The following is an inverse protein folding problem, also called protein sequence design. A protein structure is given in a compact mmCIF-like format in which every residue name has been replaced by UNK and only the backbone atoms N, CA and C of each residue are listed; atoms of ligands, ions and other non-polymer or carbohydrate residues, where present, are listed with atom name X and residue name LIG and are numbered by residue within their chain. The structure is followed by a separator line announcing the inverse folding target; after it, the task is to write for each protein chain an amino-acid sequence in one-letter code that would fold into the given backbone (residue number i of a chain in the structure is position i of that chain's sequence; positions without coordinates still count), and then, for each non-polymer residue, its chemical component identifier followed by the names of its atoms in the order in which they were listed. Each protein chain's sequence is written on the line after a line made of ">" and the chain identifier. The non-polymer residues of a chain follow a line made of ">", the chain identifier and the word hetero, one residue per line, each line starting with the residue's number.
data_IF_242965888654
#
_entry.id   IF_242965888654
#
_cell.length_a   1.000
_cell.length_b   1.000
_cell.length_c   1.000
_cell.angle_alpha   90.00
_cell.angle_beta   90.00
_cell.angle_gamma   90.00
#
_symmetry.space_group_name_H-M   'P 1'
#
loop_
_entity.id
_entity.type
_entity.pdbx_description
1 polymer ?
#
# COMPACT_ATOMS: atom_id res chain seq x y z
N UNK A 1 -8.69 24.74 18.87
CA UNK A 1 -9.33 24.75 20.40
C UNK A 1 -10.13 23.51 21.10
N UNK A 2 -9.41 22.07 20.29
CA UNK A 2 -10.35 21.34 21.62
C UNK A 2 -11.48 20.57 20.84
N UNK A 3 -12.65 21.76 20.11
CA UNK A 3 -14.19 21.78 19.98
C UNK A 3 -14.51 20.69 18.99
N UNK A 4 -13.85 20.16 17.62
CA UNK A 4 -13.89 19.91 16.75
C UNK A 4 -12.98 18.69 16.59
N UNK A 5 -13.36 17.57 15.83
CA UNK A 5 -12.56 16.31 15.19
C UNK A 5 -12.26 16.47 13.49
N UNK A 6 -11.17 16.49 13.05
CA UNK A 6 -11.08 16.21 12.30
C UNK A 6 -10.44 15.07 11.56
N UNK A 7 -11.10 14.69 10.75
CA UNK A 7 -10.60 13.20 9.53
C UNK A 7 -10.49 13.34 8.04
N UNK A 8 -9.96 12.22 7.77
CA UNK A 8 -10.33 12.08 6.14
C UNK A 8 -11.13 11.16 5.95
N UNK A 9 -11.63 10.66 5.02
CA UNK A 9 -12.58 10.12 4.75
C UNK A 9 -12.75 9.16 3.19
N UNK A 10 -12.57 8.10 3.06
CA UNK A 10 -12.48 7.62 1.79
C UNK A 10 -13.57 7.23 1.03
N UNK A 11 -13.58 7.03 0.20
CA UNK A 11 -14.74 6.65 -1.26
C UNK A 11 -14.68 4.95 -0.81
N UNK A 12 -15.67 4.67 -1.03
CA UNK A 12 -15.87 3.34 -1.04
C UNK A 12 -15.09 2.12 -1.53
N UNK A 13 -14.93 2.90 -2.79
CA UNK A 13 -13.49 2.14 -3.64
C UNK A 13 -12.10 2.30 -3.27
N UNK A 14 -11.66 3.14 -1.84
CA UNK A 14 -10.40 3.00 -1.23
C UNK A 14 -9.83 4.36 -2.24
N UNK A 15 -9.99 4.72 -3.74
CA UNK A 15 -9.30 5.34 -4.52
C UNK A 15 -9.21 6.95 -4.38
N UNK A 16 -9.91 7.50 -3.62
CA UNK A 16 -10.42 8.85 -3.30
C UNK A 16 -10.22 8.98 -2.20
N UNK A 17 -9.79 10.25 -1.38
CA UNK A 17 -10.35 10.63 0.00
C UNK A 17 -10.42 12.06 0.38
N UNK A 18 -11.16 12.90 1.42
CA UNK A 18 -11.95 14.22 1.21
C UNK A 18 -11.78 14.48 2.97
N UNK A 19 -11.26 15.60 3.46
CA UNK A 19 -11.38 16.06 4.56
C UNK A 19 -12.58 16.26 5.19
N UNK A 20 -13.10 15.88 6.31
CA UNK A 20 -14.08 16.10 7.37
C UNK A 20 -13.78 16.76 8.24
N UNK A 21 -14.89 17.44 9.00
CA UNK A 21 -15.12 17.88 10.31
C UNK A 21 -16.33 17.81 11.23
N UNK A 22 -16.47 17.70 12.62
CA UNK A 22 -17.59 17.30 13.54
C UNK A 22 -17.15 18.10 14.49
N UNK A 23 -18.34 18.32 15.19
CA UNK A 23 -18.16 18.52 16.75
C UNK A 23 -17.98 17.39 17.71
N UNK A 24 -17.57 17.94 19.22
CA UNK A 24 -16.81 16.19 19.69
C UNK A 24 -17.96 15.18 20.04
N UNK A 25 -19.26 15.83 20.33
CA UNK A 25 -20.44 14.88 20.59
C UNK A 25 -21.08 14.27 19.11
N UNK A 26 -20.49 14.10 17.49
CA UNK A 26 -20.45 14.11 16.66
C UNK A 26 -21.32 14.58 15.77
N UNK A 27 -21.92 15.55 15.99
CA UNK A 27 -22.93 16.25 15.56
C UNK A 27 -21.80 17.72 14.26
N UNK A 28 -22.78 18.45 14.01
CA UNK A 28 -22.59 19.29 12.93
C UNK A 28 -21.43 18.91 11.90
N UNK A 29 -21.82 17.33 11.60
CA UNK A 29 -20.35 17.23 10.20
C UNK A 29 -20.32 17.96 9.24
N UNK A 30 -19.41 18.19 8.50
CA UNK A 30 -19.45 19.00 7.53
C UNK A 30 -17.94 18.10 6.60
N UNK A 31 -18.22 18.34 4.94
CA UNK A 31 -17.13 17.71 4.25
C UNK A 31 -16.81 19.04 3.49
N UNK A 32 -15.34 19.23 3.91
CA UNK A 32 -14.08 20.00 3.58
C UNK A 32 -13.59 20.46 2.18
N UNK A 33 -13.66 19.47 1.52
CA UNK A 33 -13.41 18.94 0.58
C UNK A 33 -14.13 18.10 -0.17
N UNK A 34 -13.66 18.87 -1.97
CA UNK A 34 -14.28 17.75 -2.68
C UNK A 34 -13.44 17.60 -3.81
N UNK A 35 -12.65 16.84 -4.22
CA UNK A 35 -11.23 17.12 -4.95
C UNK A 35 -11.43 15.78 -6.30
N UNK A 36 -12.31 14.94 -6.04
CA UNK A 36 -11.99 13.66 -6.69
C UNK A 36 -10.77 13.03 -6.84
N UNK A 37 -9.88 13.66 -5.75
CA UNK A 37 -8.78 13.57 -5.38
C UNK A 37 -8.17 12.52 -4.16
N UNK A 38 -7.47 12.25 -4.13
CA UNK A 38 -6.52 12.11 -2.31
C UNK A 38 -6.18 13.40 -1.62
N UNK A 39 -7.27 13.83 -1.02
CA UNK A 39 -6.91 14.38 0.20
C UNK A 39 -6.79 14.19 1.95
N UNK A 40 -5.46 14.84 2.66
CA UNK A 40 -4.77 13.48 3.40
C UNK A 40 -3.68 14.77 4.14
N UNK A 41 -3.65 13.80 5.17
CA UNK A 41 -3.17 14.33 6.78
C UNK A 41 -3.64 16.06 7.02
N UNK A 42 -4.85 16.07 7.42
CA UNK A 42 -5.33 17.57 7.87
C UNK A 42 -4.72 17.97 8.82
N UNK A 43 -4.72 19.33 9.30
CA UNK A 43 -4.64 19.61 10.60
C UNK A 43 -4.94 20.74 10.82
N UNK A 44 -5.50 21.37 11.94
CA UNK A 44 -5.75 23.05 12.35
C UNK A 44 -4.78 23.80 12.64
N UNK A 45 -5.38 24.99 12.09
CA UNK A 45 -4.26 25.97 12.56
C UNK A 45 -4.57 26.38 14.38
N UNK A 46 -3.66 26.72 14.96
CA UNK A 46 -4.10 26.56 16.23
C UNK A 46 -5.23 27.70 16.41
N UNK A 47 -5.71 28.53 15.99
CA UNK A 47 -6.73 29.82 16.17
C UNK A 47 -8.22 28.85 15.98
N UNK A 48 -8.46 27.82 15.36
CA UNK A 48 -9.14 26.91 14.82
C UNK A 48 -10.29 27.44 13.71
N UNK A 49 -9.61 28.43 13.26
CA UNK A 49 -10.81 29.05 11.96
C UNK A 49 -10.22 28.26 10.43
N UNK A 50 -9.14 27.75 10.31
CA UNK A 50 -9.07 26.99 9.11
C UNK A 50 -8.47 25.55 9.14
N UNK A 51 -7.98 24.63 8.10
CA UNK A 51 -7.65 23.76 8.09
C UNK A 51 -6.21 23.62 7.23
N UNK A 52 -4.74 23.70 7.14
CA UNK A 52 -3.75 22.62 6.01
C UNK A 52 -4.24 20.93 6.05
N UNK A 53 -3.88 20.83 4.68
CA UNK A 53 -3.98 19.44 4.37
C UNK A 53 -3.26 19.16 3.07
N UNK A 54 -2.80 18.02 2.35
CA UNK A 54 -2.10 17.52 1.41
C UNK A 54 -3.23 17.12 0.01
N UNK A 55 -2.77 17.71 -0.89
CA UNK A 55 -3.86 17.20 -1.74
C UNK A 55 -3.20 16.32 -3.80
N UNK A 56 -3.53 15.45 -4.20
CA UNK A 56 -2.78 15.64 -5.25
C UNK A 56 -3.92 15.67 -6.66
N UNK A 57 -4.53 16.70 -6.22
CA UNK A 57 -5.37 17.18 -7.46
C UNK A 57 -4.95 17.44 -8.87
N UNK A 58 -4.00 18.00 -8.60
CA UNK A 58 -2.83 18.14 -9.80
C UNK A 58 -2.32 16.99 -10.55
N UNK A 59 -2.07 15.91 -10.29
CA UNK A 59 -1.60 14.89 -10.41
C UNK A 59 -1.52 14.00 -9.75
N UNK A 60 -0.90 12.44 -10.00
CA UNK A 60 -1.17 11.28 -9.41
C UNK A 60 0.30 11.32 -8.21
N UNK A 61 1.35 11.84 -8.61
CA UNK A 61 2.51 12.25 -7.65
C UNK A 61 2.81 13.10 -7.91
N UNK A 62 1.92 14.66 -7.43
CA UNK A 62 2.27 15.66 -7.27
C UNK A 62 0.99 15.79 -6.22
N UNK A 63 1.41 15.98 -4.63
CA UNK A 63 1.55 16.80 -3.71
C UNK A 63 1.57 18.10 -3.46
N UNK A 64 0.28 19.18 -3.01
CA UNK A 64 0.53 19.93 -2.68
C UNK A 64 0.00 20.32 -1.63
N UNK A 65 0.25 21.29 -0.49
CA UNK A 65 -0.20 21.86 0.57
C UNK A 65 -1.36 23.14 0.35
N UNK A 66 -2.64 22.80 0.59
CA UNK A 66 -4.05 23.57 0.84
C UNK A 66 -4.42 24.30 2.22
N UNK A 67 -5.05 24.81 2.00
CA UNK A 67 -5.65 25.69 3.32
C UNK A 67 -7.72 25.73 3.06
N UNK A 68 -8.16 25.07 4.18
CA UNK A 68 -9.37 25.21 3.93
C UNK A 68 -10.12 25.92 5.34
N UNK A 69 -11.35 26.55 4.87
CA UNK A 69 -12.11 27.52 5.84
C UNK A 69 -12.57 26.20 6.70
N UNK A 70 -12.67 25.98 8.59
CA UNK A 70 -13.03 25.32 9.18
C UNK A 70 -14.17 25.03 8.84
N UNK A 71 -15.27 25.67 8.33
CA UNK A 71 -16.69 25.60 8.03
C UNK A 71 -17.13 25.14 6.92
N UNK A 72 -15.94 24.67 5.91
CA UNK A 72 -15.81 24.33 4.48
C UNK A 72 -16.64 25.32 3.62
N UNK A 73 -17.26 26.09 3.73
CA UNK A 73 -18.03 27.47 3.03
C UNK A 73 -17.19 27.81 1.82
N UNK A 74 -15.42 27.60 1.80
CA UNK A 74 -15.09 27.88 0.67
C UNK A 74 -14.14 27.18 0.28
N UNK A 75 -13.74 27.74 -1.42
CA UNK A 75 -12.86 26.51 -1.88
C UNK A 75 -11.52 26.81 -1.36
N UNK A 76 -10.91 25.31 -1.34
CA UNK A 76 -9.48 25.32 -0.74
C UNK A 76 -8.39 25.86 -1.60
N UNK A 77 -7.65 26.84 -1.01
CA UNK A 77 -6.47 27.47 -1.73
C UNK A 77 -5.23 26.91 -1.11
N UNK A 78 -4.36 26.62 -2.31
CA UNK A 78 -3.69 26.12 -2.45
C UNK A 78 -2.32 27.28 -1.89
N UNK A 79 -1.51 26.65 -1.08
CA UNK A 79 -0.41 27.24 -0.77
C UNK A 79 1.56 27.03 -0.88
N UNK A 80 1.51 25.85 -1.35
CA UNK A 80 2.75 25.56 -2.05
C UNK A 80 2.95 25.21 -3.30
N UNK A 81 3.70 25.43 -4.32
CA UNK A 81 3.52 25.51 -5.69
C UNK A 81 4.99 24.86 -6.36
N UNK A 82 5.43 23.71 -5.44
CA UNK A 82 6.73 23.09 -6.26
C UNK A 82 6.50 21.77 -6.18
N UNK A 83 7.19 21.26 -7.83
CA UNK A 83 6.37 20.07 -8.22
C UNK A 83 7.41 19.18 -7.67
N UNK A 84 6.28 17.96 -7.34
CA UNK A 84 6.94 16.36 -6.35
C UNK A 84 5.86 16.57 -5.40
N UNK A 85 6.36 16.68 -4.00
CA UNK A 85 5.67 15.89 -3.15
C UNK A 85 5.86 16.71 -2.11
N UNK A 86 4.78 17.89 -1.41
CA UNK A 86 4.65 18.72 -0.48
C UNK A 86 3.21 17.82 0.18
N UNK A 87 3.72 17.54 1.66
CA UNK A 87 2.52 17.20 2.45
C UNK A 87 2.89 17.20 4.08
N UNK A 88 2.04 16.43 4.50
CA UNK A 88 1.81 16.01 6.10
C UNK A 88 2.16 17.59 6.82
N UNK A 89 1.45 18.23 6.60
CA UNK A 89 1.39 19.74 7.25
C UNK A 89 1.02 19.81 8.75
N UNK A 90 1.83 20.64 9.49
CA UNK A 90 1.61 20.61 10.85
C UNK A 90 1.84 22.15 11.23
N UNK A 91 1.08 23.17 12.01
CA UNK A 91 1.32 24.29 12.78
C UNK A 91 2.17 24.27 13.96
N UNK A 92 3.03 25.17 14.21
CA UNK A 92 3.37 25.42 15.57
C UNK A 92 2.48 25.66 16.62
N UNK A 93 2.65 25.41 17.84
CA UNK A 93 1.49 25.57 18.95
C UNK A 93 0.96 26.79 18.98
N UNK A 94 1.87 27.97 18.15
CA UNK A 94 1.73 29.09 18.34
C UNK A 94 0.94 30.04 17.10
N UNK A 95 0.99 28.68 15.98
CA UNK A 95 0.77 29.42 15.01
C UNK A 95 1.52 30.10 13.91
N UNK A 96 2.34 30.46 14.55
CA UNK A 96 3.80 31.02 13.96
C UNK A 96 4.50 31.05 12.75
N UNK A 97 4.40 29.37 12.58
CA UNK A 97 5.14 28.46 11.43
C UNK A 97 4.32 27.24 10.93
N UNK A 98 4.58 27.12 9.95
CA UNK A 98 4.16 25.25 9.59
C UNK A 98 5.18 24.65 9.08
N UNK A 99 5.24 23.59 9.50
CA UNK A 99 6.25 22.33 9.00
C UNK A 99 5.55 21.68 7.82
N UNK A 100 6.17 20.67 7.16
CA UNK A 100 5.88 20.18 6.00
C UNK A 100 6.88 19.07 5.59
N UNK A 101 6.49 18.23 5.02
CA UNK A 101 7.60 17.41 4.62
C UNK A 101 7.30 17.53 2.52
N UNK A 102 8.30 17.85 2.19
CA UNK A 102 8.76 17.99 0.84
C UNK A 102 10.12 17.08 0.16
N UNK A 103 10.09 16.50 -0.67
CA UNK A 103 11.09 15.75 -2.11
C UNK A 103 11.50 17.36 -2.76
N UNK A 104 11.42 18.62 -2.76
CA UNK A 104 12.38 19.55 -2.83
C UNK A 104 13.81 19.53 -2.77
N UNK A 105 14.54 18.43 -2.65
CA UNK A 105 15.97 18.14 -1.95
C UNK A 105 16.39 18.06 -3.99
N UNK A 106 18.14 18.39 -3.28
CA UNK A 106 18.81 18.11 -5.00
C UNK A 106 18.61 16.72 -5.33
N UNK A 107 18.63 15.81 -4.04
CA UNK A 107 18.50 14.50 -4.54
C UNK A 107 16.89 13.51 -4.71
N UNK A 108 16.27 13.99 -4.74
CA UNK A 108 14.42 14.21 -4.63
C UNK A 108 14.17 13.30 -3.65
N UNK A 109 14.86 13.36 -2.22
CA UNK A 109 14.46 12.64 -1.32
C UNK A 109 13.71 13.48 -0.26
N UNK A 110 12.59 13.02 0.39
CA UNK A 110 11.70 13.63 1.54
C UNK A 110 13.03 14.17 2.69
N UNK A 111 12.58 15.38 2.98
CA UNK A 111 13.13 16.05 3.87
C UNK A 111 12.02 16.76 4.83
N UNK A 112 11.93 17.06 6.00
CA UNK A 112 10.91 18.18 6.64
C UNK A 112 11.61 19.30 6.75
N UNK A 113 10.33 20.62 6.19
CA UNK A 113 10.85 21.58 6.02
C UNK A 113 9.84 22.74 7.19
N UNK A 114 10.66 24.07 7.38
CA UNK A 114 9.85 24.69 8.67
C UNK A 114 9.83 26.07 7.83
N UNK A 115 8.86 26.55 7.87
CA UNK A 115 9.02 28.24 7.60
C UNK A 115 8.63 28.95 8.02
N UNK A 116 8.48 30.35 8.67
CA UNK A 116 7.63 31.24 9.51
C UNK A 116 6.43 31.31 8.34
N UNK A 117 4.94 31.35 9.27
CA UNK A 117 3.70 31.48 8.55
C UNK A 117 3.19 32.89 9.10
N UNK A 118 1.96 33.04 7.83
CA UNK A 118 1.55 34.18 8.01
C UNK A 118 -0.34 34.12 8.21
N UNK A 119 -0.59 34.03 9.06
CA UNK A 119 -2.26 33.34 9.85
C UNK A 119 -3.17 34.88 8.76
N UNK A 120 -2.44 36.02 9.01
CA UNK A 120 -3.37 37.35 8.28
C UNK A 120 -3.67 37.32 6.88
N UNK A 121 -2.51 36.69 6.17
CA UNK A 121 -2.24 36.45 4.99
C UNK A 121 -3.07 35.31 4.09
N UNK A 122 -3.12 34.19 5.26
CA UNK A 122 -4.31 32.44 5.12
C UNK A 122 -5.63 33.05 5.28
N UNK A 123 -6.16 34.24 6.31
CA UNK A 123 -7.10 34.59 6.11
C UNK A 123 -8.07 35.14 5.42
N UNK A 124 -6.95 36.02 4.36
CA UNK A 124 -7.21 36.98 3.46
C UNK A 124 -7.23 36.31 2.29
N UNK A 125 -6.50 35.35 2.18
CA UNK A 125 -6.26 34.36 0.72
C UNK A 125 -7.98 33.89 1.02
N UNK A 126 -8.01 33.05 1.80
CA UNK A 126 -9.14 31.75 2.60
C UNK A 126 -10.94 33.25 2.00
N UNK A 127 -10.21 34.11 2.66
CA UNK A 127 -11.73 35.42 2.37
C UNK A 127 -11.57 35.70 0.77
N UNK A 128 -11.06 35.48 0.41
CA UNK A 128 -10.90 35.57 -1.33
C UNK A 128 -11.43 34.30 -2.04
N UNK A 129 -11.37 33.16 -1.32
CA UNK A 129 -11.63 32.23 -1.93
C UNK A 129 -13.29 32.12 -2.09
N UNK A 130 -13.31 31.42 -3.71
CA UNK A 130 -14.95 31.43 -3.87
C UNK A 130 -15.60 30.73 -2.72
N UNK A 131 -16.72 31.15 -2.35
CA UNK A 131 -18.33 30.46 -1.88
C UNK A 131 -18.21 28.66 -2.65
N UNK A 132 -17.72 28.02 -1.25
CA UNK A 132 -17.75 26.24 -2.01
C UNK A 132 -19.55 26.10 -1.12
N UNK A 133 -20.33 25.78 -1.86
CA UNK A 133 -21.10 24.99 -0.90
C UNK A 133 -21.57 23.47 -0.98
N UNK A 134 -20.25 22.54 -0.16
CA UNK A 134 -20.67 21.32 0.12
C UNK A 134 -21.73 20.94 -0.12
N UNK A 135 -21.66 19.51 -0.96
CA UNK A 135 -22.95 18.63 -1.05
C UNK A 135 -23.49 18.46 0.21
N UNK A 136 -24.17 18.02 0.69
CA UNK A 136 -24.68 17.72 1.96
C UNK A 136 -24.55 16.15 1.99
N UNK A 137 -23.81 16.02 3.50
CA UNK A 137 -24.18 14.67 3.74
C UNK A 137 -25.25 13.84 3.88
N UNK A 138 -25.86 13.03 3.58
CA UNK A 138 -26.82 12.14 3.93
C UNK A 138 -25.91 10.85 4.84
N UNK A 139 -26.31 11.81 5.93
CA UNK A 139 -25.83 10.70 7.35
C UNK A 139 -26.81 9.78 7.49
N UNK A 140 -26.61 8.49 7.69
CA UNK A 140 -27.31 7.06 8.13
C UNK A 140 -27.95 7.78 9.43
N UNK A 141 -29.35 7.47 9.61
CA UNK A 141 -30.45 7.59 11.29
C UNK A 141 -29.49 8.05 12.06
N UNK A 142 -28.47 6.19 12.52
CA UNK A 142 -28.19 6.43 13.62
C UNK A 142 -27.15 7.67 13.55
N UNK A 143 -26.67 7.97 12.83
CA UNK A 143 -25.58 8.94 12.85
C UNK A 143 -26.04 10.57 13.28
N UNK A 144 -27.61 10.64 12.96
CA UNK A 144 -27.47 11.70 13.03
C UNK A 144 -28.77 11.82 14.88
N UNK A 145 -28.67 10.70 15.15
CA UNK A 145 -28.73 10.64 17.08
C UNK A 145 -27.42 10.14 17.68
N UNK A 146 -26.10 10.52 17.62
CA UNK A 146 -24.97 10.06 18.39
C UNK A 146 -24.65 11.58 19.35
N UNK A 147 -25.76 12.38 19.21
CA UNK A 147 -25.18 14.03 20.24
C UNK A 147 -24.83 13.27 21.46
N UNK A 148 -23.84 12.70 21.95
CA UNK A 148 -23.71 12.67 23.51
C UNK A 148 -23.55 13.62 24.31
N UNK A 149 -24.03 13.89 25.22
CA UNK A 149 -24.25 14.87 26.22
C UNK A 149 -22.97 14.59 26.49
N UNK A 150 -21.54 14.82 26.54
CA UNK A 150 -20.45 14.52 27.31
C UNK A 150 -19.73 15.66 27.16
N UNK A 151 -19.60 16.42 28.87
CA UNK A 151 -18.70 17.64 28.51
C UNK A 151 -17.24 16.81 29.05
N UNK A 152 -16.32 17.36 27.66
CA UNK A 152 -15.27 17.26 27.56
C UNK A 152 -13.93 18.03 28.03
N UNK A 153 -13.42 17.79 29.22
CA UNK A 153 -12.74 18.44 30.16
C UNK A 153 -11.20 18.22 29.24
N UNK A 154 -10.25 19.27 29.04
CA UNK A 154 -8.99 19.17 28.71
C UNK A 154 -8.19 18.38 30.00
N UNK A 155 -8.24 17.42 30.21
CA UNK A 155 -7.80 16.59 31.31
C UNK A 155 -6.83 16.04 31.14
N UNK A 156 -5.96 16.00 29.46
CA UNK A 156 -5.09 15.41 29.55
C UNK A 156 -4.15 16.49 29.79
N UNK A 157 -3.22 16.46 30.70
CA UNK A 157 -2.07 16.73 31.04
C UNK A 157 -0.52 16.85 30.44
N UNK A 158 0.28 17.48 30.53
CA UNK A 158 1.51 17.42 29.89
C UNK A 158 2.49 16.54 30.62
N UNK A 159 2.11 16.21 31.86
CA UNK A 159 2.52 15.37 32.37
C UNK A 159 2.04 13.57 32.18
N UNK A 160 0.45 13.65 31.77
CA UNK A 160 0.04 12.55 31.34
C UNK A 160 0.70 11.99 30.11
N UNK A 161 0.67 13.01 29.22
CA UNK A 161 1.45 12.33 27.51
C UNK A 161 2.92 12.15 27.94
N UNK A 162 3.59 12.73 28.30
CA UNK A 162 4.85 12.36 28.61
C UNK A 162 5.38 11.06 29.42
N UNK A 163 4.08 10.53 30.41
CA UNK A 163 4.73 9.45 31.24
C UNK A 163 4.01 8.34 30.17
N UNK A 164 3.40 8.80 28.86
CA UNK A 164 2.66 7.28 28.15
C UNK A 164 3.93 7.35 27.16
N UNK A 165 4.61 8.25 26.60
CA UNK A 165 5.62 8.66 26.02
C UNK A 165 6.74 8.03 26.40
N UNK A 166 7.13 8.36 27.78
CA UNK A 166 8.51 7.82 28.05
C UNK A 166 8.20 6.15 28.37
N UNK A 167 6.98 5.93 28.86
CA UNK A 167 7.10 3.89 28.78
C UNK A 167 6.98 3.79 27.13
N UNK A 168 5.79 4.15 26.66
CA UNK A 168 6.45 3.56 25.33
C UNK A 168 7.39 3.43 24.32
N UNK A 169 8.22 4.53 24.64
CA UNK A 169 9.76 4.68 24.36
C UNK A 169 10.92 4.45 24.67
N UNK A 170 10.71 3.69 25.83
CA UNK A 170 11.96 3.46 27.65
C UNK A 170 12.76 2.24 26.82
N UNK A 171 13.84 1.64 27.16
CA UNK A 171 14.68 0.74 26.98
C UNK A 171 14.11 -0.52 27.17
N UNK A 172 12.99 -0.72 28.34
CA UNK A 172 12.31 -1.99 29.01
C UNK A 172 11.83 -2.56 27.43
N UNK A 173 11.44 -1.72 26.32
CA UNK A 173 10.62 -2.08 25.44
C UNK A 173 11.58 -2.43 23.94
N UNK A 174 12.68 -2.32 24.22
CA UNK A 174 14.07 -2.68 23.05
C UNK A 174 13.43 -2.43 21.84
N UNK A 175 12.51 -1.43 21.49
CA UNK A 175 12.14 -0.79 20.66
C UNK A 175 10.60 -2.20 20.14
N UNK A 176 9.60 -2.12 19.15
CA UNK A 176 8.84 -2.32 19.06
C UNK A 176 8.74 -2.90 17.16
N UNK A 177 9.67 -3.59 16.99
CA UNK A 177 9.25 -4.28 15.53
C UNK A 177 8.53 -5.81 15.81
N UNK A 178 8.14 -5.75 14.52
CA UNK A 178 6.98 -6.68 14.61
C UNK A 178 7.28 -8.36 15.15
N UNK A 179 6.54 -8.96 15.81
CA UNK A 179 7.04 -10.13 16.39
C UNK A 179 8.12 -10.32 17.90
N UNK A 180 8.69 -8.39 17.94
CA UNK A 180 9.47 -8.19 18.94
C UNK A 180 9.02 -8.80 20.41
N UNK A 181 9.46 -8.99 21.49
CA UNK A 181 9.26 -9.00 23.10
C UNK A 181 8.36 -7.29 22.92
N UNK A 182 9.26 -6.32 22.74
CA UNK A 182 8.36 -4.96 22.82
C UNK A 182 7.40 -4.58 22.58
N UNK A 183 7.12 -5.18 21.06
CA UNK A 183 5.58 -5.13 20.59
C UNK A 183 4.55 -5.75 21.28
N UNK A 184 4.88 -6.79 22.16
CA UNK A 184 4.18 -7.16 23.10
C UNK A 184 3.63 -6.37 24.45
N UNK A 185 4.81 -6.54 24.44
CA UNK A 185 4.54 -4.92 26.00
C UNK A 185 4.10 -3.87 26.19
N UNK A 186 4.22 -3.36 24.67
CA UNK A 186 3.58 -2.05 24.40
C UNK A 186 1.99 -2.13 24.01
N UNK A 187 1.87 -3.55 23.41
CA UNK A 187 0.40 -4.08 23.53
C UNK A 187 -0.34 -4.22 24.52
N UNK A 188 0.22 -5.08 25.57
CA UNK A 188 -0.12 -5.11 27.20
C UNK A 188 -0.62 -3.78 27.72
N UNK A 189 0.44 -3.46 27.62
CA UNK A 189 0.47 -1.40 27.88
C UNK A 189 -1.00 -0.71 27.59
N UNK A 190 -1.16 -0.63 26.17
CA UNK A 190 -1.91 0.15 25.52
C UNK A 190 -3.53 -0.95 26.03
N UNK A 191 -3.48 -2.16 26.22
CA UNK A 191 -4.91 -3.11 26.25
C UNK A 191 -5.25 -2.76 28.13
N UNK A 192 -4.12 -2.53 29.24
CA UNK A 192 -4.43 -1.96 30.70
C UNK A 192 -4.51 -1.05 30.67
N UNK A 193 -4.60 0.26 29.76
CA UNK A 193 -4.90 1.39 29.27
C UNK A 193 -6.12 1.77 29.41
N UNK A 194 -6.42 0.87 27.97
CA UNK A 194 -7.55 0.79 27.64
C UNK A 194 -8.99 0.09 28.71
N UNK A 195 -8.37 -0.34 29.32
CA UNK A 195 -9.89 -1.20 29.96
C UNK A 195 -9.51 -0.57 31.00
N UNK A 196 -8.93 0.03 31.88
CA UNK A 196 -8.65 1.13 33.14
C UNK A 196 -9.80 1.87 32.93
N UNK A 197 -9.74 2.67 31.49
CA UNK A 197 -10.57 3.45 31.01
C UNK A 197 -12.25 3.06 30.49
N UNK A 198 -12.32 1.61 30.95
CA UNK A 198 -13.61 1.19 30.92
C UNK A 198 -14.16 0.57 29.42
N UNK A 199 -13.19 1.14 27.81
CA UNK A 199 -13.55 0.45 26.97
C UNK A 199 -13.55 -0.63 27.06
N UNK A 200 -14.47 -1.36 25.83
CA UNK A 200 -14.68 -2.76 25.59
C UNK A 200 -14.14 -3.04 24.39
N UNK A 201 -13.77 -4.30 23.82
CA UNK A 201 -13.01 -5.12 23.01
C UNK A 201 -13.58 -4.68 21.88
N UNK A 202 -13.14 -3.70 20.35
CA UNK A 202 -14.19 -3.79 19.26
C UNK A 202 -13.39 -4.97 18.12
N UNK A 203 -14.84 -5.48 17.42
CA UNK A 203 -14.52 -6.65 16.44
C UNK A 203 -15.46 -7.73 16.75
N UNK A 204 -15.28 -8.64 15.55
CA UNK A 204 -16.23 -9.59 15.78
C UNK A 204 -15.80 -11.07 16.48
N UNK A 205 -14.92 -10.92 17.37
CA UNK A 205 -14.53 -11.98 18.27
C UNK A 205 -14.43 -11.14 19.50
N UNK A 206 -15.00 -9.88 20.06
CA UNK A 206 -15.06 -9.07 21.25
C UNK A 206 -13.41 -9.36 21.90
N UNK A 207 -12.45 -8.96 20.84
CA UNK A 207 -11.42 -9.59 21.92
C UNK A 207 -10.21 -8.30 21.55
N UNK A 208 -9.36 -7.76 23.00
CA UNK A 208 -8.54 -6.88 22.30
C UNK A 208 -7.62 -7.02 21.38
N UNK A 209 -7.16 -8.19 21.17
CA UNK A 209 -6.08 -9.02 20.59
C UNK A 209 -6.84 -9.24 19.13
N UNK A 210 -6.48 -8.64 17.80
CA UNK A 210 -6.96 -9.70 16.71
C UNK A 210 -5.68 -9.79 15.76
N UNK A 211 -5.31 -11.18 15.60
CA UNK A 211 -4.09 -11.66 15.32
C UNK A 211 -4.14 -11.32 13.79
N UNK A 212 -2.69 -11.17 13.53
CA UNK A 212 -2.67 -10.98 11.99
C UNK A 212 -1.34 -11.48 11.28
N UNK A 213 -1.22 -12.30 10.81
CA UNK A 213 -0.33 -13.24 10.00
C UNK A 213 0.06 -12.12 9.12
N UNK A 214 1.68 -12.30 9.24
CA UNK A 214 2.74 -11.95 7.74
C UNK A 214 3.63 -12.64 7.83
N UNK A 215 4.15 -12.51 6.86
CA UNK A 215 5.89 -13.41 6.31
C UNK A 215 6.86 -12.42 6.62
N UNK A 216 7.36 -13.04 7.58
CA UNK A 216 8.54 -12.60 8.53
C UNK A 216 9.57 -12.97 7.65
N UNK A 217 9.53 -14.01 7.06
CA UNK A 217 10.79 -14.43 6.35
C UNK A 217 10.69 -15.44 5.02
N UNK A 218 11.58 -15.85 3.76
CA UNK A 218 11.23 -16.97 3.54
C UNK A 218 12.44 -17.53 3.20
N UNK A 219 12.37 -18.86 3.77
CA UNK A 219 13.72 -20.17 3.86
C UNK A 219 13.05 -20.63 2.87
N UNK A 220 14.25 -21.32 2.31
CA UNK A 220 14.25 -22.83 1.35
C UNK A 220 14.82 -23.92 1.74
N UNK A 221 13.82 -24.89 2.29
CA UNK A 221 14.09 -26.31 2.91
C UNK A 221 13.92 -27.12 2.10
N UNK A 222 15.41 -27.03 1.41
CA UNK A 222 15.57 -28.25 0.33
C UNK A 222 15.05 -29.60 0.44
N UNK A 223 15.22 -30.51 1.47
CA UNK A 223 14.63 -31.41 1.59
C UNK A 223 13.22 -31.60 1.20
N UNK A 224 12.58 -31.00 1.27
CA UNK A 224 10.76 -30.50 1.41
C UNK A 224 10.64 -29.94 0.14
N UNK A 225 11.50 -29.59 -0.98
CA UNK A 225 10.69 -28.83 -2.48
C UNK A 225 11.91 -30.36 -3.78
N UNK A 226 10.49 -30.60 -3.84
CA UNK A 226 10.89 -31.87 -5.51
C UNK A 226 10.16 -30.96 -6.89
N UNK A 227 11.09 -31.44 -7.06
CA UNK A 227 10.64 -31.38 -9.03
C UNK A 227 10.84 -32.41 -9.90
N UNK A 228 9.69 -33.38 -10.97
CA UNK A 228 9.87 -34.06 -11.53
C UNK A 228 9.10 -33.43 -12.62
N UNK A 229 9.58 -34.14 -13.91
CA UNK A 229 8.95 -33.74 -15.25
C UNK A 229 9.10 -34.88 -15.94
N UNK A 230 7.80 -35.62 -16.24
CA UNK A 230 7.09 -36.86 -16.68
C UNK A 230 7.24 -36.61 -18.56
N UNK A 231 7.98 -37.30 -18.94
CA UNK A 231 7.78 -36.78 -20.93
C UNK A 231 6.34 -37.83 -21.37
N UNK A 232 6.35 -37.68 -22.51
CA UNK A 232 5.21 -38.80 -23.12
C UNK A 232 4.91 -40.13 -23.06
N UNK A 233 6.48 -40.37 -23.24
CA UNK A 233 7.19 -41.95 -22.78
C UNK A 233 7.15 -42.30 -21.30
N UNK A 234 6.54 -41.61 -20.06
CA UNK A 234 6.62 -41.78 -18.79
C UNK A 234 7.90 -41.68 -18.58
N UNK A 235 9.16 -41.11 -19.12
CA UNK A 235 10.35 -41.03 -18.26
C UNK A 235 9.91 -39.85 -17.16
N UNK A 236 10.82 -40.58 -16.22
CA UNK A 236 11.35 -39.13 -15.39
C UNK A 236 12.38 -38.42 -15.47
N UNK A 237 12.00 -37.29 -15.18
CA UNK A 237 13.65 -36.22 -14.74
C UNK A 237 13.40 -35.47 -13.87
N UNK A 238 14.50 -35.90 -12.90
CA UNK A 238 14.65 -35.15 -11.28
C UNK A 238 15.29 -34.32 -11.64
N UNK A 239 14.90 -32.76 -10.89
CA UNK A 239 15.57 -31.65 -10.68
C UNK A 239 16.26 -31.06 -9.07
N UNK A 240 17.52 -31.07 -9.01
CA UNK A 240 17.76 -30.57 -8.07
C UNK A 240 17.57 -28.90 -7.50
N UNK A 241 17.21 -28.85 -6.35
CA UNK A 241 17.14 -27.18 -5.84
C UNK A 241 18.23 -26.21 -5.59
N UNK A 242 17.81 -25.37 -6.05
CA UNK A 242 19.11 -24.30 -6.27
C UNK A 242 20.14 -24.51 -7.29
N UNK A 243 20.02 -25.29 -7.77
CA UNK A 243 20.98 -26.12 -9.32
C UNK A 243 19.95 -25.24 -10.26
N UNK A 244 18.96 -26.41 -10.34
CA UNK A 244 18.18 -26.46 -11.61
C UNK A 244 16.86 -25.65 -11.67
N UNK A 245 16.61 -25.67 -9.99
CA UNK A 245 15.13 -24.92 -10.30
C UNK A 245 15.17 -24.23 -8.60
N UNK A 246 14.18 -22.78 -8.27
CA UNK A 246 14.44 -22.68 -7.04
C UNK A 246 12.92 -22.38 -6.62
N UNK A 247 12.02 -22.28 -5.57
CA UNK A 247 10.81 -21.69 -5.28
C UNK A 247 10.73 -20.11 -5.42
N UNK A 248 10.04 -19.50 -5.64
CA UNK A 248 9.90 -17.90 -5.60
C UNK A 248 9.31 -17.95 -4.27
N UNK A 249 10.01 -16.72 -4.09
CA UNK A 249 9.27 -16.06 -2.23
C UNK A 249 7.89 -16.08 -1.93
N UNK A 250 7.13 -15.59 -3.19
CA UNK A 250 5.73 -15.42 -3.18
C UNK A 250 5.49 -16.81 -3.14
N UNK A 251 5.69 -17.67 -3.35
CA UNK A 251 4.83 -18.89 -3.81
C UNK A 251 3.89 -19.58 -2.93
N UNK A 252 2.95 -20.23 -3.01
CA UNK A 252 2.18 -21.19 -1.91
C UNK A 252 3.02 -22.43 -1.36
N UNK A 253 2.79 -23.11 -0.32
CA UNK A 253 3.43 -24.22 -0.27
C UNK A 253 2.25 -25.50 -0.97
N UNK A 254 2.27 -25.98 -1.63
CA UNK A 254 1.26 -26.67 -1.85
C UNK A 254 2.11 -28.15 -3.06
N UNK A 255 1.47 -28.94 -3.56
CA UNK A 255 2.42 -29.94 -4.43
C UNK A 255 1.06 -29.94 -5.77
N UNK A 256 1.80 -29.70 -6.84
CA UNK A 256 0.98 -29.61 -7.86
C UNK A 256 1.23 -30.40 -8.95
N UNK A 257 0.95 -31.41 -9.36
CA UNK A 257 0.83 -32.32 -10.89
C UNK A 257 0.04 -32.12 -12.01
N UNK A 258 0.65 -31.63 -12.72
CA UNK A 258 -0.58 -31.70 -13.82
C UNK A 258 0.87 -31.31 -15.43
N UNK A 259 -0.01 -30.93 -17.00
CA UNK A 259 1.02 -30.61 -17.77
C UNK A 259 0.96 -29.14 -17.45
N UNK A 260 2.24 -28.96 -18.02
CA UNK A 260 2.88 -27.67 -18.52
C UNK A 260 2.74 -27.16 -20.00
N UNK A 261 2.16 -26.04 -19.70
CA UNK A 261 1.71 -24.90 -21.02
C UNK A 261 2.58 -23.58 -21.18
N UNK A 262 3.25 -23.37 -22.40
CA UNK A 262 4.24 -22.21 -22.73
C UNK A 262 2.99 -21.21 -22.77
N UNK A 263 3.14 -20.17 -22.04
CA UNK A 263 2.62 -18.62 -21.92
C UNK A 263 3.28 -17.40 -22.38
N UNK A 264 4.41 -17.89 -23.16
CA UNK A 264 5.23 -16.72 -23.66
C UNK A 264 6.02 -15.70 -22.29
N UNK A 265 5.69 -14.77 -22.55
CA UNK A 265 6.56 -13.64 -21.64
C UNK A 265 5.36 -13.69 -20.02
N UNK A 266 4.46 -14.41 -20.06
CA UNK A 266 3.10 -14.43 -18.95
C UNK A 266 2.74 -13.37 -18.95
N UNK A 267 2.99 -12.19 -19.57
CA UNK A 267 2.21 -10.77 -19.98
C UNK A 267 0.73 -10.60 -20.18
N UNK A 268 -0.37 -9.92 -19.22
CA UNK A 268 -1.71 -9.70 -19.66
C UNK A 268 -1.73 -8.08 -19.95
N UNK A 269 -1.46 -7.17 -20.68
CA UNK A 269 -1.76 -5.68 -20.69
C UNK A 269 -3.18 -5.43 -21.35
N UNK A 270 -3.69 -4.90 -21.05
CA UNK A 270 -5.02 -4.42 -21.53
C UNK A 270 -4.09 -3.35 -22.61
N UNK A 271 -4.84 -3.12 -23.60
CA UNK A 271 -4.60 -1.62 -24.77
C UNK A 271 -4.94 -1.54 -26.15
N UNK A 272 -5.51 -0.97 -26.79
CA UNK A 272 -5.57 -0.66 -27.93
C UNK A 272 -5.08 -1.38 -28.81
N UNK A 273 -5.69 -2.61 -29.80
CA UNK A 273 -4.60 -3.37 -30.40
C UNK A 273 -3.07 -2.22 -31.31
N UNK A 274 -2.43 -3.24 -30.63
CA UNK A 274 -0.93 -2.78 -31.38
C UNK A 274 0.06 -2.53 -29.90
N UNK A 275 -0.90 -2.06 -28.80
CA UNK A 275 -0.12 -1.43 -27.62
C UNK A 275 -0.35 -2.80 -26.65
N UNK A 276 -1.62 -3.37 -26.28
CA UNK A 276 -1.91 -4.52 -25.44
C UNK A 276 -0.92 -5.41 -25.95
N UNK A 277 -0.84 -6.31 -24.93
CA UNK A 277 -0.15 -7.64 -24.80
C UNK A 277 -0.27 -8.43 -23.87
N UNK A 278 -1.14 -9.89 -24.48
CA UNK A 278 -1.64 -10.87 -23.45
C UNK A 278 -1.15 -12.58 -24.02
N UNK A 279 -0.35 -12.68 -23.31
CA UNK A 279 0.46 -13.90 -23.16
C UNK A 279 -0.98 -15.29 -23.13
N UNK A 280 -1.92 -15.24 -22.38
CA UNK A 280 -2.78 -15.97 -22.44
C UNK A 280 -4.02 -15.91 -23.16
N UNK A 281 -4.11 -15.30 -24.62
CA UNK A 281 -5.04 -15.10 -25.50
C UNK A 281 -4.65 -16.37 -26.31
N UNK A 282 -6.16 -16.92 -26.35
CA UNK A 282 -6.12 -18.40 -26.80
C UNK A 282 -5.19 -19.46 -26.28
N UNK A 283 -4.70 -19.63 -24.94
CA UNK A 283 -4.11 -20.30 -24.32
C UNK A 283 -4.84 -21.21 -23.07
N UNK A 284 -4.94 -22.41 -23.26
CA UNK A 284 -6.10 -22.47 -21.84
C UNK A 284 -4.81 -23.50 -20.79
N UNK A 285 -4.54 -22.43 -20.16
CA UNK A 285 -4.09 -22.25 -18.53
C UNK A 285 -4.95 -22.92 -17.08
N UNK A 286 -6.23 -23.38 -17.44
CA UNK A 286 -6.89 -23.94 -16.34
C UNK A 286 -6.40 -25.05 -16.13
N UNK A 287 -6.15 -25.10 -14.57
CA UNK A 287 -5.65 -26.17 -14.55
C UNK A 287 -4.17 -26.63 -14.46
N UNK A 288 -3.51 -26.11 -15.37
CA UNK A 288 -2.07 -26.96 -15.36
C UNK A 288 -1.11 -25.67 -15.00
N UNK A 289 0.37 -26.09 -14.94
CA UNK A 289 1.41 -25.51 -14.70
C UNK A 289 1.59 -24.06 -15.77
N UNK A 290 2.15 -23.25 -15.45
CA UNK A 290 2.31 -22.10 -16.82
C UNK A 290 3.65 -21.90 -16.99
N UNK A 291 4.94 -22.31 -17.77
CA UNK A 291 5.91 -22.38 -18.45
C UNK A 291 5.82 -21.06 -18.81
N UNK A 292 7.11 -19.64 -18.52
CA UNK A 292 6.89 -18.10 -19.24
C UNK A 292 8.18 -17.99 -19.10
N UNK A 293 8.73 -16.55 -19.46
CA UNK A 293 9.93 -15.91 -19.96
C UNK A 293 10.12 -15.02 -18.97
N UNK A 294 11.11 -14.58 -18.18
CA UNK A 294 11.52 -13.81 -17.90
C UNK A 294 12.15 -12.33 -18.27
N UNK A 295 11.60 -11.09 -18.29
CA UNK A 295 11.64 -9.93 -18.65
C UNK A 295 10.25 -10.09 -19.68
N UNK A 296 10.55 -9.03 -20.54
CA UNK A 296 9.53 -8.88 -21.69
C UNK A 296 10.15 -9.30 -22.85
N UNK A 297 9.69 -9.17 -23.98
CA UNK A 297 10.05 -9.72 -25.95
C UNK A 297 11.07 -9.21 -25.88
N UNK A 298 12.07 -9.79 -26.69
CA UNK A 298 13.03 -9.44 -26.68
C UNK A 298 12.76 -8.23 -28.42
N UNK A 299 13.85 -7.53 -28.76
CA UNK A 299 13.92 -6.93 -30.40
C UNK A 299 12.85 -5.97 -30.37
N UNK A 300 11.93 -5.17 -29.84
CA UNK A 300 11.46 -4.10 -29.14
C UNK A 300 11.81 -3.27 -28.73
N UNK A 301 10.88 -1.81 -29.80
CA UNK A 301 11.81 -0.54 -29.70
C UNK A 301 11.61 -0.22 -28.12
N UNK A 302 12.67 0.86 -27.54
CA UNK A 302 12.76 0.85 -26.03
C UNK A 302 11.67 1.60 -25.50
N UNK A 303 11.33 2.91 -25.76
CA UNK A 303 9.75 3.21 -25.20
C UNK A 303 8.41 2.11 -25.10
N UNK A 304 8.82 0.99 -26.28
CA UNK A 304 7.59 -0.26 -25.78
C UNK A 304 7.90 -1.09 -24.99
N UNK A 305 9.33 -1.36 -24.53
CA UNK A 305 9.89 -2.38 -23.45
C UNK A 305 9.89 -1.70 -22.05
N UNK A 306 9.85 0.03 -22.20
CA UNK A 306 9.81 0.38 -20.94
C UNK A 306 7.90 0.42 -20.35
N UNK A 307 7.24 0.35 -21.32
CA UNK A 307 5.92 0.18 -21.16
C UNK A 307 5.42 -1.04 -20.20
N UNK A 308 6.40 -2.43 -20.95
CA UNK A 308 5.91 -3.63 -20.85
C UNK A 308 6.69 -3.63 -19.24
N UNK A 309 7.67 -3.25 -19.14
CA UNK A 309 8.81 -3.69 -17.83
C UNK A 309 7.47 -3.33 -16.79
N UNK A 310 6.89 -2.28 -16.74
CA UNK A 310 6.01 -2.22 -15.64
C UNK A 310 5.20 -3.73 -15.15
N UNK A 311 4.69 -4.23 -15.88
CA UNK A 311 4.08 -5.33 -15.97
C UNK A 311 5.34 -6.80 -16.41
N UNK A 312 6.55 -6.28 -16.19
CA UNK A 312 7.71 -7.70 -15.52
C UNK A 312 7.82 -8.00 -14.54
N UNK A 313 7.29 -7.94 -13.21
CA UNK A 313 7.39 -8.22 -12.05
C UNK A 313 6.94 -9.89 -11.72
N UNK A 314 8.10 -10.61 -11.39
CA UNK A 314 7.37 -11.82 -11.22
C UNK A 314 6.23 -11.91 -10.59
N UNK A 315 6.52 -11.50 -8.96
CA UNK A 315 4.99 -12.03 -8.86
C UNK A 315 3.78 -11.26 -9.72
N UNK A 316 3.67 -10.16 -10.50
CA UNK A 316 2.72 -9.82 -11.43
C UNK A 316 2.29 -11.10 -12.30
N UNK A 317 3.46 -11.60 -12.78
CA UNK A 317 3.26 -13.11 -14.12
C UNK A 317 2.63 -13.81 -13.35
N UNK A 318 2.91 -14.30 -11.83
CA UNK A 318 1.94 -15.34 -11.00
C UNK A 318 0.78 -15.16 -10.72
N UNK A 319 0.40 -14.05 -10.43
CA UNK A 319 -0.57 -13.77 -10.18
C UNK A 319 -1.74 -13.86 -11.58
N UNK A 320 -1.51 -13.18 -12.17
CA UNK A 320 -1.64 -13.10 -13.97
C UNK A 320 -2.06 -14.75 -13.87
N UNK A 321 -1.30 -15.74 -14.27
CA UNK A 321 -1.32 -16.58 -14.63
C UNK A 321 -1.92 -17.60 -13.27
N UNK A 322 -2.23 -17.41 -12.37
CA UNK A 322 -3.72 -18.03 -11.09
C UNK A 322 -4.60 -17.11 -11.61
N UNK A 323 -4.89 -15.85 -12.10
CA UNK A 323 -6.10 -14.67 -12.74
C UNK A 323 -7.12 -16.09 -13.76
N UNK A 324 -5.76 -16.60 -14.54
CA UNK A 324 -6.07 -17.31 -15.63
C UNK A 324 -6.40 -18.91 -15.36
N UNK A 325 -6.21 -19.37 -14.26
CA UNK A 325 -6.93 -20.72 -13.91
C UNK A 325 -5.55 -21.40 -13.97
N UNK A 326 -4.22 -21.23 -14.16
CA UNK A 326 -2.70 -21.60 -13.19
C UNK A 326 -3.31 -22.16 -12.05
N UNK A 327 -2.41 -23.31 -11.96
CA UNK A 327 -2.00 -23.82 -10.46
C UNK A 327 -0.83 -23.99 -10.32
N UNK A 328 -0.03 -23.72 -11.31
CA UNK A 328 1.81 -23.44 -11.04
C UNK A 328 1.68 -22.64 -11.96
N UNK A 329 3.12 -21.97 -11.75
CA UNK A 329 3.99 -21.82 -12.90
C UNK A 329 4.95 -21.49 -12.79
N UNK A 330 6.20 -21.68 -13.74
CA UNK A 330 7.84 -22.05 -14.11
C UNK A 330 8.06 -20.82 -14.29
N UNK A 331 8.62 -19.90 -13.97
CA UNK A 331 9.76 -18.62 -14.82
C UNK A 331 10.97 -18.83 -15.30
N UNK A 332 11.45 -19.07 -16.07
CA UNK A 332 12.87 -19.50 -17.02
C UNK A 332 13.42 -18.26 -17.69
N UNK A 333 14.97 -18.47 -17.67
CA UNK A 333 15.82 -16.95 -18.83
C UNK A 333 14.61 -17.59 -19.89
N UNK A 334 14.88 -16.11 -20.78
CA UNK A 334 14.88 -16.61 -22.27
C UNK A 334 16.06 -16.81 -22.99
N UNK A 335 15.84 -17.73 -24.18
CA UNK A 335 16.64 -17.89 -25.08
C UNK A 335 18.32 -17.21 -25.59
N UNK A 336 17.71 -16.02 -25.30
CA UNK A 336 18.70 -15.26 -25.79
C UNK A 336 18.84 -14.33 -24.96
N UNK A 337 18.96 -14.55 -23.35
CA UNK A 337 18.94 -13.90 -21.87
C UNK A 337 20.52 -13.90 -22.08
N UNK A 338 21.47 -12.91 -21.14
CA UNK A 338 22.47 -13.18 -20.56
C UNK A 338 22.61 -13.78 -19.49
N UNK A 339 21.12 -14.56 -18.93
CA UNK A 339 21.07 -14.55 -17.43
C UNK A 339 19.73 -16.17 -17.98
N UNK A 340 20.45 -16.66 -19.07
CA UNK A 340 19.53 -18.24 -19.08
C UNK A 340 19.55 -18.88 -18.12
N UNK A 341 21.08 -19.38 -17.47
CA UNK A 341 20.88 -20.21 -16.81
C UNK A 341 21.12 -19.96 -15.11
N UNK A 342 20.55 -18.80 -14.55
CA UNK A 342 20.67 -18.14 -13.30
C UNK A 342 19.34 -18.44 -13.04
N UNK A 343 19.42 -18.77 -11.88
CA UNK A 343 17.98 -18.85 -11.28
C UNK A 343 18.01 -17.71 -10.37
N UNK A 344 16.43 -17.63 -10.14
CA UNK A 344 16.01 -16.29 -9.26
C UNK A 344 16.45 -16.12 -8.07
N UNK A 345 17.32 -14.94 -7.44
CA UNK A 345 17.79 -15.93 -5.63
C UNK A 345 16.37 -15.51 -5.38
N UNK A 346 16.00 -16.16 -4.29
CA UNK A 346 14.92 -16.02 -3.17
C UNK A 346 15.16 -15.11 -2.18
N UNK A 347 14.58 -13.70 -2.65
CA UNK A 347 14.75 -12.74 -1.69
C UNK A 347 13.59 -12.07 -1.28
N UNK A 348 13.58 -11.85 0.18
CA UNK A 348 12.35 -11.11 0.92
C UNK A 348 11.65 -10.28 0.68
N UNK A 349 10.62 -10.30 -0.61
CA UNK A 349 9.73 -8.61 -0.92
C UNK A 349 9.05 -8.73 -0.07
N UNK A 350 9.13 -7.81 1.09
CA UNK A 350 8.01 -7.29 2.12
C UNK A 350 6.94 -7.18 1.72
N UNK A 351 6.98 -6.53 0.41
CA UNK A 351 5.81 -5.95 -0.18
C UNK A 351 4.68 -7.10 -1.04
N UNK A 352 5.32 -8.20 -1.58
CA UNK A 352 5.12 -9.32 -1.54
C UNK A 352 3.86 -10.04 -1.19
N UNK A 353 2.62 -9.79 -1.65
CA UNK A 353 1.32 -10.83 -0.87
C UNK A 353 1.66 -12.35 -1.98
N UNK A 354 1.26 -13.21 -1.01
CA UNK A 354 1.44 -15.16 -1.83
C UNK A 354 0.40 -14.24 -3.30
N UNK A 355 1.10 -15.09 -4.44
CA UNK A 355 1.25 -15.15 -5.53
C UNK A 355 -0.34 -15.92 -5.86
N UNK A 356 -1.17 -17.19 -4.97
CA UNK A 356 -1.98 -18.07 -4.68
C UNK A 356 -1.62 -19.59 -5.65
N UNK A 357 -0.67 -19.07 -6.34
CA UNK A 357 -0.06 -20.53 -6.84
C UNK A 357 1.04 -20.58 -6.68
N UNK A 358 1.68 -22.25 -6.85
CA UNK A 358 2.68 -22.70 -6.69
C UNK A 358 3.95 -21.85 -8.15
N UNK A 359 5.30 -21.33 -7.45
CA UNK A 359 5.65 -20.38 -8.49
C UNK A 359 7.00 -20.71 -7.96
N UNK A 360 8.04 -21.00 -9.19
CA UNK A 360 9.41 -21.64 -8.81
C UNK A 360 10.00 -20.68 -10.25
N UNK A 361 11.49 -20.56 -10.12
CA UNK A 361 12.50 -19.87 -10.94
C UNK A 361 13.30 -21.50 -11.71
N UNK A 362 13.02 -21.61 -12.89
CA UNK A 362 13.81 -22.62 -13.64
C UNK A 362 14.76 -22.14 -14.30
N UNK A 363 15.78 -22.94 -14.48
CA UNK A 363 17.34 -23.31 -15.17
C UNK A 363 17.04 -23.71 -16.90
N UNK A 364 17.36 -23.67 -17.92
CA UNK A 364 17.18 -23.59 -19.27
C UNK A 364 17.18 -25.32 -19.45
N UNK A 365 18.65 -26.24 -18.43
CA UNK A 365 18.06 -27.34 -18.37
C UNK A 365 16.74 -28.15 -18.11
N UNK A 366 16.22 -27.05 -16.96
CA UNK A 366 14.91 -27.82 -16.77
C UNK A 366 13.90 -27.46 -17.81
N UNK A 367 13.80 -25.98 -18.56
CA UNK A 367 12.83 -25.73 -19.53
C UNK A 367 13.17 -26.69 -20.81
N UNK A 368 14.30 -27.16 -21.28
CA UNK A 368 14.32 -27.97 -22.80
C UNK A 368 14.24 -29.23 -21.45
N UNK A 369 14.62 -29.46 -21.03
CA UNK A 369 13.61 -30.89 -20.50
C UNK A 369 12.26 -31.01 -20.65
N UNK A 370 11.33 -29.67 -19.88
CA UNK A 370 9.96 -29.84 -20.75
C UNK A 370 9.56 -29.58 -21.94
N UNK A 371 10.66 -28.38 -22.95
CA UNK A 371 10.41 -28.45 -24.02
C UNK A 371 10.56 -30.28 -24.98
N UNK A 372 11.43 -30.66 -24.81
CA UNK A 372 12.21 -32.30 -25.41
C UNK A 372 10.67 -32.97 -25.04
N UNK A 373 9.96 -33.00 -23.92
CA UNK A 373 9.16 -33.48 -23.41
C UNK A 373 7.90 -33.60 -24.56
N UNK A 374 7.46 -32.41 -24.93
CA UNK A 374 6.39 -31.82 -25.74
C UNK A 374 6.49 -32.14 -27.64
N UNK A 375 7.86 -32.96 -27.71
CA UNK A 375 7.97 -33.06 -29.26
C UNK A 375 8.99 -32.34 -30.29
#
# INVERSE_FOLDING_TARGET
>A
DGKRIIWRHFSKKGDTADVFTMNLDGSDIHRLTEFGAMSWAPYFHPSGEYVAFASNKLGFTNFEVYLVDAAGTREPVRVTFTDGFDGLPVFSPDGSQLMWTSNRTENGKSQLFIGKWDHGAALKSLGNAKKFGPTPLKLPEAQLNVGVKAEFEAAITQADMKAQVEYLASDDLEGRYTASPGIQKAADYIINQVKALGLEPAGKEEKYRNPISFKFGVDVIKEKNELTVIDKDGKEFRFEVEKDFSPLSFTVNNTVESEVVFGGYGLAMAGKPGEGYDSYNGLNSTNKIVLVLRYVPEGIKAERRQKLMRSAALQYKATVAGRQGAKGIIIVGGPNSKNSNKLIPVNLDRSASSSGVVALSGSHKLANAIFAAAG
#
